data_IF_300534454026
#
_entry.id   IF_300534454026
#
_cell.length_a   1.000
_cell.length_b   1.000
_cell.length_c   1.000
_cell.angle_alpha   90.00
_cell.angle_beta   90.00
_cell.angle_gamma   90.00
#
_symmetry.space_group_name_H-M   'P 1'
#
loop_
_entity.id
_entity.type
_entity.pdbx_description
1 polymer ?
#
# COMPACT_ATOMS: atom_id res chain seq x y z
N UNK A 1 -12.16 5.57 -5.75
CA UNK A 1 -12.39 3.61 -5.95
C UNK A 1 -13.68 3.50 -6.19
N UNK A 2 -13.76 2.26 -6.52
CA UNK A 2 -14.94 1.53 -6.86
C UNK A 2 -15.37 0.73 -5.87
N UNK A 3 -16.49 0.10 -4.93
CA UNK A 3 -16.80 -0.73 -4.20
C UNK A 3 -15.96 -2.20 -4.50
N UNK A 4 -15.39 -2.28 -5.29
CA UNK A 4 -14.85 -3.80 -5.66
C UNK A 4 -13.39 -3.57 -5.10
N UNK A 5 -12.75 -2.69 -5.19
CA UNK A 5 -11.23 -2.18 -5.13
C UNK A 5 -11.32 -1.87 -3.35
N UNK A 6 -12.26 -1.23 -2.66
CA UNK A 6 -12.52 -1.30 -1.50
C UNK A 6 -12.38 -2.72 -0.62
N UNK A 7 -13.33 -3.69 -1.38
CA UNK A 7 -13.48 -4.82 -0.80
C UNK A 7 -12.11 -5.66 -0.88
N UNK A 8 -11.11 -5.27 -2.13
CA UNK A 8 -9.69 -6.44 -2.12
C UNK A 8 -9.08 -5.74 -1.19
N UNK A 9 -8.75 -4.18 -0.64
CA UNK A 9 -8.50 -3.93 0.60
C UNK A 9 -8.48 -4.60 1.82
N UNK A 10 -9.72 -4.82 2.00
CA UNK A 10 -10.07 -5.39 2.95
C UNK A 10 -9.89 -6.76 3.29
N UNK A 11 -9.92 -7.38 2.12
CA UNK A 11 -9.73 -8.77 1.97
C UNK A 11 -7.99 -8.93 2.23
N UNK A 12 -7.15 -8.49 1.34
CA UNK A 12 -5.98 -8.04 1.53
C UNK A 12 -5.28 -7.78 2.97
N UNK A 13 -5.98 -6.72 3.59
CA UNK A 13 -5.62 -6.31 5.11
C UNK A 13 -5.97 -7.76 5.98
N UNK A 14 -7.37 -8.36 5.66
CA UNK A 14 -7.19 -9.48 6.41
C UNK A 14 -6.51 -10.83 6.66
N UNK A 15 -6.03 -10.68 4.97
CA UNK A 15 -5.14 -12.21 5.61
C UNK A 15 -3.88 -11.29 6.14
N UNK A 16 -3.14 -10.51 5.73
CA UNK A 16 -1.77 -9.96 6.53
C UNK A 16 -2.12 -9.40 8.05
N UNK A 17 -3.28 -9.57 9.10
CA UNK A 17 -3.31 -9.16 10.18
C UNK A 17 -3.85 -10.61 10.82
N UNK A 18 -5.16 -11.27 10.24
CA UNK A 18 -4.85 -12.31 10.69
C UNK A 18 -5.06 -13.57 10.43
N UNK A 19 -4.37 -14.15 9.07
CA UNK A 19 -3.80 -15.06 8.47
C UNK A 19 -2.48 -14.93 7.86
N UNK A 20 -1.29 -14.26 8.73
CA UNK A 20 -0.12 -13.28 7.84
C UNK A 20 0.15 -15.48 7.35
N UNK A 21 0.66 -16.14 7.97
CA UNK A 21 0.98 -17.28 6.93
C UNK A 21 0.50 -17.67 5.98
N UNK A 22 -0.67 -17.04 5.31
CA UNK A 22 -1.06 -16.90 3.95
C UNK A 22 -0.90 -15.83 3.38
N UNK A 23 -0.29 -14.86 3.97
CA UNK A 23 0.41 -13.92 2.85
C UNK A 23 1.23 -14.36 1.97
N UNK A 24 1.44 -13.44 1.11
CA UNK A 24 2.10 -13.57 -0.53
C UNK A 24 2.45 -12.21 -0.10
N UNK A 25 3.99 -11.94 -0.99
CA UNK A 25 3.91 -10.75 -1.63
C UNK A 25 3.22 -9.77 -2.50
N UNK A 26 2.73 -10.57 -3.42
CA UNK A 26 1.11 -10.31 -3.96
C UNK A 26 -0.21 -9.41 -2.94
N UNK A 27 -0.34 -10.07 -1.91
CA UNK A 27 -1.21 -10.07 -1.14
C UNK A 27 -0.47 -8.78 -0.44
N UNK A 28 0.72 -8.13 -0.28
CA UNK A 28 1.23 -7.59 0.31
C UNK A 28 1.22 -6.19 -0.58
N UNK A 29 1.67 -6.55 -1.97
CA UNK A 29 1.38 -5.15 -2.95
C UNK A 29 -0.24 -4.67 -3.29
N UNK A 30 -1.09 -6.11 -3.16
CA UNK A 30 -2.33 -5.30 -3.19
C UNK A 30 -2.77 -4.67 -2.08
N UNK A 31 -2.52 -4.48 -0.61
CA UNK A 31 -2.60 -3.68 0.17
C UNK A 31 -2.52 -2.34 0.26
N UNK A 32 -1.08 -2.18 -0.09
CA UNK A 32 -0.38 -1.08 -0.64
C UNK A 32 -0.68 -0.04 -1.68
N UNK A 33 -1.11 -0.90 -2.76
CA UNK A 33 -1.41 -0.38 -4.14
C UNK A 33 -2.97 0.48 -3.45
N UNK A 34 -3.91 -0.21 -3.12
CA UNK A 34 -5.46 0.22 -2.88
C UNK A 34 -5.36 0.99 -1.39
N UNK A 35 -4.55 0.94 -0.32
CA UNK A 35 -4.73 1.71 0.55
C UNK A 35 -3.61 3.23 -0.05
N UNK A 36 -3.04 3.00 -1.06
CA UNK A 36 -2.39 4.63 -1.76
C UNK A 36 -3.50 5.18 -2.23
N UNK A 37 -4.25 4.13 -3.08
CA UNK A 37 -5.65 4.86 -3.99
C UNK A 37 -6.11 5.46 -2.71
N UNK A 38 -6.79 4.75 -2.10
CA UNK A 38 -7.66 5.31 -0.61
C UNK A 38 -7.00 6.70 -0.15
N UNK A 39 -6.06 6.51 0.60
CA UNK A 39 -5.86 7.50 0.78
C UNK A 39 -5.60 9.15 0.33
N UNK A 40 -4.95 9.08 -1.12
CA UNK A 40 -5.17 9.89 -1.68
C UNK A 40 -6.34 10.29 -2.68
N UNK A 41 -7.23 9.39 -2.44
CA UNK A 41 -8.76 9.77 -2.95
C UNK A 41 -9.68 10.50 -1.58
N UNK A 42 -9.46 10.19 -0.37
CA UNK A 42 -10.03 10.60 0.86
C UNK A 42 -9.97 11.76 0.92
N UNK A 43 -8.22 12.25 1.05
CA UNK A 43 -7.58 13.37 1.05
C UNK A 43 -7.95 14.62 -0.46
N UNK A 44 -8.11 13.89 -1.40
CA UNK A 44 -8.94 15.03 -2.68
C UNK A 44 -7.51 15.48 -3.61
N UNK A 45 -6.11 14.30 -3.26
CA UNK A 45 -4.66 15.02 -3.68
C UNK A 45 -4.16 15.41 -2.58
N UNK A 46 -4.83 15.99 -1.82
CA UNK A 46 -4.19 16.84 -0.56
C UNK A 46 -2.98 15.93 0.03
N UNK A 47 -2.76 14.47 0.28
CA UNK A 47 -1.84 13.46 0.63
C UNK A 47 -1.50 12.79 -0.76
N UNK A 48 -0.02 12.87 -0.74
CA UNK A 48 0.20 11.33 -2.12
C UNK A 48 1.06 10.61 -1.07
N UNK A 49 1.00 9.52 -1.70
CA UNK A 49 1.84 8.30 -0.74
C UNK A 49 2.80 7.47 -1.67
N UNK A 50 4.01 7.34 -1.67
CA UNK A 50 4.85 6.97 -2.29
C UNK A 50 5.86 6.15 -1.22
N UNK A 51 5.93 4.59 -2.31
CA UNK A 51 6.52 3.78 -1.12
C UNK A 51 7.69 3.43 -1.82
N UNK A 52 8.82 4.07 -1.18
CA UNK A 52 10.16 4.09 -1.46
C UNK A 52 10.80 2.57 -1.28
N UNK A 53 11.68 1.80 -2.25
CA UNK A 53 12.84 1.02 -1.51
C UNK A 53 13.68 1.63 -0.46
N UNK A 54 14.27 1.06 0.75
CA UNK A 54 14.66 1.54 1.92
C UNK A 54 16.60 2.15 1.25
N UNK A 55 16.64 0.78 0.25
CA UNK A 55 17.83 0.95 -0.23
C UNK A 55 17.95 2.53 -1.16
N UNK A 56 16.78 2.80 -1.75
CA UNK A 56 16.99 4.08 -2.53
C UNK A 56 16.90 5.46 -1.62
N UNK A 57 16.12 5.40 -0.83
CA UNK A 57 15.79 6.27 -0.16
C UNK A 57 17.17 6.63 0.90
N UNK A 58 18.24 5.57 1.06
CA UNK A 58 18.95 5.82 1.80
C UNK A 58 20.27 6.59 0.69
N UNK A 59 20.20 6.05 -0.41
CA UNK A 59 21.25 6.66 -1.82
C UNK A 59 20.67 8.13 -1.79
N UNK A 60 19.40 8.21 -2.07
CA UNK A 60 18.69 9.95 -1.46
C UNK A 60 19.20 10.88 -1.04
N UNK A 61 19.42 10.12 0.32
CA UNK A 61 20.00 10.84 1.81
C UNK A 61 21.32 10.85 1.39
N UNK A 62 22.00 10.43 1.30
CA UNK A 62 23.19 10.43 1.07
C UNK A 62 23.56 11.13 0.12
N UNK A 63 23.37 11.89 -1.10
CA UNK A 63 23.38 12.98 -1.80
C UNK A 63 24.11 12.37 -2.91
N UNK A 64 23.11 11.31 -3.39
CA UNK A 64 24.25 10.78 -5.00
C UNK A 64 25.16 12.08 -5.68
#
# INVERSE_FOLDING_TARGET
MQVHEKRKLLEAMDVLIRRPAAGTDFTLAEAMAYFKMLVEEMTQGGVRVDYVPVEEKINELRGG
#
